data_IF_742527286205
#
_entry.id   IF_742527286205
#
_cell.length_a   1.000
_cell.length_b   1.000
_cell.length_c   1.000
_cell.angle_alpha   90.00
_cell.angle_beta   90.00
_cell.angle_gamma   90.00
#
_symmetry.space_group_name_H-M   'P 1'
#
loop_
_entity.id
_entity.type
_entity.pdbx_description
1 polymer ?
#
# COMPACT_ATOMS: atom_id res chain seq x y z
N UNK A 1 -2.72 5.43 6.03
CA UNK A 1 -3.12 4.11 5.77
C UNK A 1 -4.15 3.64 4.74
N UNK A 2 -5.04 4.88 4.48
CA UNK A 2 -6.48 4.31 3.51
C UNK A 2 -5.98 4.62 2.11
N UNK A 3 -4.73 5.43 1.88
CA UNK A 3 -4.46 5.52 0.13
C UNK A 3 -3.55 4.21 -0.41
N UNK A 4 -3.20 3.31 0.57
CA UNK A 4 -2.78 2.03 1.00
C UNK A 4 -3.75 1.09 0.65
N UNK A 5 -4.83 1.20 1.59
CA UNK A 5 -5.79 0.05 1.81
C UNK A 5 -6.80 -0.20 0.73
N UNK A 6 -7.11 1.23 0.07
CA UNK A 6 -7.70 1.20 -0.80
C UNK A 6 -7.71 0.31 -2.30
N UNK A 7 -6.39 0.51 -2.80
CA UNK A 7 -6.05 -0.12 -3.57
C UNK A 7 -5.62 -1.12 -3.90
N UNK A 8 -5.12 -1.73 -1.97
CA UNK A 8 -5.29 -3.31 -1.83
C UNK A 8 -6.53 -4.23 -1.82
N UNK A 9 -7.58 -3.96 -1.61
CA UNK A 9 -8.83 -4.01 -1.48
C UNK A 9 -9.63 -4.06 -3.07
N UNK A 10 -9.40 -3.34 -3.54
CA UNK A 10 -9.42 -3.16 -4.99
C UNK A 10 -8.86 -4.23 -6.00
N UNK A 11 -8.05 -4.96 -5.67
CA UNK A 11 -6.67 -6.09 -6.14
C UNK A 11 -7.56 -7.23 -6.39
N UNK A 12 -8.83 -7.54 -5.20
CA UNK A 12 -9.92 -8.63 -5.46
C UNK A 12 -10.63 -8.45 -6.68
N UNK A 13 -11.70 -7.99 -6.91
CA UNK A 13 -12.30 -7.65 -7.83
C UNK A 13 -11.47 -7.57 -8.88
N UNK A 14 -10.05 -6.75 -9.35
CA UNK A 14 -9.76 -7.03 -10.80
C UNK A 14 -9.14 -8.08 -10.76
N UNK A 15 -8.98 -9.15 -9.93
CA UNK A 15 -8.64 -10.61 -9.78
C UNK A 15 -9.57 -11.22 -10.54
N UNK A 16 -11.11 -10.77 -10.25
CA UNK A 16 -12.16 -11.82 -10.64
C UNK A 16 -12.64 -11.01 -12.21
N UNK A 17 -12.18 -9.74 -12.42
CA UNK A 17 -12.97 -9.45 -13.90
C UNK A 17 -11.91 -9.54 -14.85
N UNK A 18 -10.33 -10.26 -14.55
CA UNK A 18 -9.50 -10.37 -15.39
C UNK A 18 -9.58 -11.86 -16.35
N UNK A 19 -8.61 -11.70 -17.26
CA UNK A 19 -9.04 -12.99 -18.20
C UNK A 19 -7.83 -13.78 -17.44
N UNK A 20 -7.68 -14.98 -17.50
CA UNK A 20 -6.80 -15.69 -16.81
C UNK A 20 -5.24 -15.58 -17.63
N UNK A 21 -5.06 -15.57 -18.68
CA UNK A 21 -4.35 -15.09 -19.67
C UNK A 21 -3.15 -14.37 -19.17
N UNK A 22 -4.19 -13.31 -18.73
CA UNK A 22 -3.20 -11.84 -18.05
C UNK A 22 -3.27 -11.21 -16.38
N UNK A 23 -4.10 -12.58 -15.77
CA UNK A 23 -4.06 -12.28 -14.60
C UNK A 23 -2.79 -12.37 -13.46
N UNK A 24 -1.80 -13.14 -13.89
CA UNK A 24 -0.41 -12.63 -13.27
C UNK A 24 0.27 -11.12 -13.98
N UNK A 25 0.41 -11.15 -14.84
CA UNK A 25 0.70 -9.78 -15.53
C UNK A 25 0.08 -8.60 -15.06
N UNK A 26 -1.31 -8.41 -14.95
CA UNK A 26 -2.06 -7.78 -13.73
C UNK A 26 -1.82 -7.65 -12.61
N UNK A 27 -1.97 -8.82 -12.10
CA UNK A 27 -1.62 -8.75 -10.29
C UNK A 27 0.20 -8.29 -10.19
N UNK A 28 0.69 -8.40 -10.83
CA UNK A 28 2.07 -8.03 -11.02
C UNK A 28 2.26 -6.73 -10.76
N UNK A 29 1.83 -6.10 -12.13
CA UNK A 29 1.93 -4.48 -12.21
C UNK A 29 0.89 -3.64 -10.74
N UNK A 30 -0.30 -4.19 -10.78
CA UNK A 30 -0.44 -3.68 -9.76
C UNK A 30 0.05 -3.79 -8.30
N UNK A 31 0.59 -4.66 -7.99
CA UNK A 31 1.49 -5.04 -6.81
C UNK A 31 2.62 -4.20 -6.78
N UNK A 32 3.26 -3.65 -7.70
CA UNK A 32 4.24 -3.31 -7.94
C UNK A 32 3.90 -1.42 -8.06
N UNK A 33 2.70 -1.34 -8.46
CA UNK A 33 2.59 0.22 -8.55
C UNK A 33 2.15 0.17 -6.71
N UNK A 34 1.88 -0.72 -6.23
CA UNK A 34 1.46 -0.56 -4.89
C UNK A 34 2.37 -0.49 -4.11
N UNK A 35 3.69 -1.04 -3.98
CA UNK A 35 4.85 -0.80 -3.47
C UNK A 35 5.91 0.20 -3.99
N UNK A 36 5.20 0.91 -4.93
CA UNK A 36 6.19 2.57 -5.28
C UNK A 36 5.37 3.16 -4.76
N UNK A 37 4.24 3.27 -4.43
CA UNK A 37 3.40 4.53 -3.73
C UNK A 37 3.80 4.23 -1.86
N UNK A 38 3.82 3.29 -1.76
CA UNK A 38 4.58 2.83 -0.90
C UNK A 38 5.53 3.52 0.19
N UNK A 39 6.65 3.32 -0.65
CA UNK A 39 7.46 4.29 -0.62
C UNK A 39 7.64 5.84 -0.16
N UNK A 40 6.72 6.48 -0.53
CA UNK A 40 6.55 7.72 -0.29
C UNK A 40 6.06 7.98 1.21
N UNK A 41 6.23 7.21 1.81
CA UNK A 41 6.37 7.26 3.51
C UNK A 41 7.23 7.25 4.18
N UNK A 42 8.34 6.31 3.58
CA UNK A 42 9.95 6.99 3.67
C UNK A 42 10.45 8.06 4.52
N UNK A 43 9.95 8.98 3.57
CA UNK A 43 10.34 10.49 3.87
C UNK A 43 9.83 10.92 5.07
N UNK A 44 9.12 10.92 5.56
CA UNK A 44 8.81 11.34 7.16
C UNK A 44 9.43 10.55 8.27
N UNK A 45 10.52 9.67 8.28
CA UNK A 45 11.27 8.59 9.44
C UNK A 45 11.87 10.29 10.35
N UNK A 46 11.94 11.28 10.07
CA UNK A 46 12.74 12.57 10.54
C UNK A 46 12.35 13.18 11.56
N UNK A 47 10.92 13.28 11.76
CA UNK A 47 10.03 13.58 12.77
C UNK A 47 9.66 12.43 13.89
N UNK A 48 10.40 12.06 15.22
CA UNK A 48 9.94 11.22 15.94
C UNK A 48 8.62 11.07 16.61
N UNK A 49 7.39 11.83 15.60
CA UNK A 49 5.86 12.01 16.23
C UNK A 49 5.13 11.05 15.49
N UNK A 50 4.29 10.60 16.38
CA UNK A 50 2.69 9.82 15.52
C UNK A 50 2.22 10.75 14.43
N UNK A 51 2.47 10.29 13.32
CA UNK A 51 1.65 10.66 12.29
C UNK A 51 0.37 9.98 11.88
N UNK A 52 -0.54 10.29 12.64
CA UNK A 52 -2.52 10.58 12.22
C UNK A 52 -2.72 10.69 11.06
N UNK A 53 -2.83 9.77 10.25
CA UNK A 53 -3.35 9.92 9.02
C UNK A 53 -4.74 9.82 9.08
N UNK A 54 -5.87 9.46 10.15
CA UNK A 54 -6.75 9.49 10.36
C UNK A 54 -6.78 9.62 12.13
N UNK A 55 -8.21 10.02 12.67
CA UNK A 55 -8.57 9.34 14.30
C UNK A 55 -8.10 8.23 14.53
N UNK A 56 -8.46 7.20 13.65
CA UNK A 56 -8.68 5.66 14.09
C UNK A 56 -7.05 5.19 13.80
N UNK A 57 -6.46 6.08 12.45
CA UNK A 57 -4.76 5.48 12.16
C UNK A 57 -3.98 6.17 11.62
N UNK A 58 -2.59 5.99 12.83
CA UNK A 58 -1.96 6.75 12.90
C UNK A 58 -0.54 5.68 12.65
N UNK A 59 0.48 6.24 11.91
CA UNK A 59 1.98 5.30 11.66
C UNK A 59 2.69 6.00 12.71
N UNK A 60 3.97 5.07 13.47
CA UNK A 60 5.05 5.12 13.81
C UNK A 60 6.48 4.90 13.07
N UNK A 61 7.05 5.21 13.23
CA UNK A 61 8.41 5.13 13.02
C UNK A 61 8.97 3.49 12.53
N UNK A 62 8.35 2.60 13.70
CA UNK A 62 8.80 0.85 13.50
C UNK A 62 7.49 0.88 12.77
N UNK A 63 5.85 1.07 12.70
CA UNK A 63 5.15 0.74 11.12
C UNK A 63 5.52 1.12 9.74
N UNK A 64 6.22 2.03 9.74
CA UNK A 64 6.37 2.81 7.98
C UNK A 64 7.20 1.24 7.48
N UNK A 65 8.27 1.26 7.77
CA UNK A 65 9.10 -0.20 7.32
C UNK A 65 8.18 -1.25 7.19
N UNK A 66 7.61 -1.74 8.02
CA UNK A 66 6.79 -2.85 8.19
C UNK A 66 5.57 -2.67 6.76
N UNK A 67 5.28 -1.72 6.84
CA UNK A 67 3.70 -1.03 5.58
C UNK A 67 4.81 -1.04 4.59
N UNK A 68 5.93 -0.86 4.26
CA UNK A 68 6.62 -0.85 2.75
C UNK A 68 7.00 -2.06 2.38
N UNK A 69 7.10 -2.83 3.00
CA UNK A 69 7.88 -4.59 2.97
C UNK A 69 6.45 -5.54 2.29
N UNK A 70 4.87 -4.81 3.14
CA UNK A 70 3.96 -5.95 2.82
C UNK A 70 3.07 -5.09 1.47
#
# INVERSE_FOLDING_TARGET
MLKILIPTIMMFPTIWLTPSKWLWSTTATHSFLIALISLMWLNCMSEAGWISSNTYLATDPLSTPLLVLT
#
